data_IF_957805920173
#
_entry.id   IF_957805920173
#
_cell.length_a   1.000
_cell.length_b   1.000
_cell.length_c   1.000
_cell.angle_alpha   90.00
_cell.angle_beta   90.00
_cell.angle_gamma   90.00
#
_symmetry.space_group_name_H-M   'P 1'
#
loop_
_entity.id
_entity.type
_entity.pdbx_description
1 polymer ?
#
# COMPACT_ATOMS: atom_id res chain seq x y z
N UNK A 1 -13.77 70.43 -3.90
CA UNK A 1 -13.77 70.15 -2.77
C UNK A 1 -12.89 68.58 -2.87
N UNK A 2 -12.87 68.82 -1.28
CA UNK A 2 -11.33 67.04 -1.17
C UNK A 2 -12.69 66.24 -1.03
N UNK A 3 -12.29 64.84 -0.98
CA UNK A 3 -11.66 63.92 -0.29
C UNK A 3 -12.00 62.45 -0.13
N UNK A 4 -11.07 61.44 -0.47
CA UNK A 4 -10.72 60.08 -0.77
C UNK A 4 -11.73 59.42 0.40
N UNK A 5 -11.53 58.08 -0.15
CA UNK A 5 -10.55 56.70 0.33
C UNK A 5 -11.05 55.45 0.11
N UNK A 6 -9.98 55.25 -0.41
CA UNK A 6 -9.64 53.50 0.13
C UNK A 6 -10.29 52.05 -1.27
N UNK A 7 -9.82 51.06 -2.18
CA UNK A 7 -8.89 50.51 -2.06
C UNK A 7 -9.55 49.44 -1.95
N UNK A 8 -8.78 48.12 -2.66
CA UNK A 8 -8.51 46.80 -2.81
C UNK A 8 -9.96 46.41 -3.74
N UNK A 9 -9.86 45.17 -4.66
CA UNK A 9 -9.15 44.02 -4.62
C UNK A 9 -9.17 43.69 -6.43
N UNK A 10 -8.03 42.89 -6.57
CA UNK A 10 -7.09 42.34 -8.05
C UNK A 10 -8.11 41.35 -7.84
N UNK A 11 -8.67 40.65 -8.86
CA UNK A 11 -9.07 39.41 -9.55
C UNK A 11 -8.55 38.79 -11.14
N UNK A 12 -7.95 37.63 -10.80
CA UNK A 12 -7.18 38.07 -12.02
C UNK A 12 -7.23 36.10 -12.54
N UNK A 13 -7.70 36.38 -13.94
CA UNK A 13 -8.16 35.18 -14.70
C UNK A 13 -8.80 34.10 -14.33
N UNK A 14 -9.62 33.38 -15.79
CA UNK A 14 -9.25 32.42 -16.01
C UNK A 14 -10.00 31.28 -17.15
N UNK A 15 -9.92 31.71 -18.38
CA UNK A 15 -9.96 30.73 -19.44
C UNK A 15 -9.43 29.47 -19.15
N UNK A 16 -10.38 28.49 -19.39
CA UNK A 16 -9.78 26.89 -20.63
C UNK A 16 -10.68 25.97 -20.18
N UNK A 17 -11.55 25.53 -21.49
CA UNK A 17 -11.95 24.46 -21.35
C UNK A 17 -11.08 23.39 -21.38
N UNK A 18 -11.34 22.56 -20.65
CA UNK A 18 -10.48 20.93 -20.27
C UNK A 18 -11.73 20.00 -21.36
N UNK A 19 -10.67 19.51 -22.17
CA UNK A 19 -10.73 18.51 -22.88
C UNK A 19 -10.89 17.07 -22.36
N UNK A 20 -12.25 16.53 -22.45
CA UNK A 20 -12.48 14.68 -22.34
C UNK A 20 -11.05 13.80 -22.19
N UNK A 21 -10.81 13.41 -20.95
CA UNK A 21 -10.05 12.03 -21.35
C UNK A 21 -10.98 10.89 -20.15
N UNK A 22 -10.90 9.63 -20.83
CA UNK A 22 -11.78 8.56 -20.32
C UNK A 22 -11.51 7.92 -19.00
N UNK A 23 -11.98 7.51 -18.27
CA UNK A 23 -11.65 6.63 -17.18
C UNK A 23 -11.42 5.47 -17.92
N UNK A 24 -10.32 5.12 -16.87
CA UNK A 24 -9.38 3.85 -17.25
C UNK A 24 -9.16 3.48 -15.88
N UNK A 25 -9.63 2.67 -15.32
CA UNK A 25 -9.32 1.59 -14.03
C UNK A 25 -8.42 2.10 -13.63
N UNK A 26 -8.68 2.40 -11.87
CA UNK A 26 -7.85 3.00 -10.72
C UNK A 26 -7.17 1.63 -10.17
N UNK A 27 -6.79 0.95 -10.27
CA UNK A 27 -5.87 -0.67 -9.81
C UNK A 27 -4.31 -0.65 -9.87
N UNK A 28 -3.84 0.58 -10.28
CA UNK A 28 -2.13 0.30 -10.36
C UNK A 28 -1.14 0.23 -9.16
N UNK A 29 -1.48 -0.70 -8.50
CA UNK A 29 -0.26 -1.47 -7.75
C UNK A 29 0.90 -1.66 -8.50
N UNK A 30 2.48 -0.58 -8.26
CA UNK A 30 2.69 -0.83 -7.54
C UNK A 30 4.41 0.47 -7.72
N UNK A 31 4.41 1.35 -6.68
CA UNK A 31 5.63 2.20 -6.78
C UNK A 31 6.34 2.01 -5.66
N UNK A 32 7.73 1.86 -6.07
CA UNK A 32 9.02 2.36 -5.40
C UNK A 32 9.81 1.71 -6.26
N UNK A 33 10.80 3.00 -7.17
CA UNK A 33 12.13 2.37 -7.88
C UNK A 33 11.42 2.78 -9.47
N UNK A 34 12.15 3.43 -10.04
CA UNK A 34 12.07 3.67 -11.06
C UNK A 34 13.42 2.45 -11.62
N UNK A 35 12.40 1.44 -12.12
CA UNK A 35 13.76 0.12 -12.61
C UNK A 35 12.29 -0.44 -14.48
N UNK A 36 12.83 -0.65 -14.77
CA UNK A 36 12.43 -1.39 -16.38
C UNK A 36 11.81 -2.67 -15.72
N UNK A 37 10.44 -3.16 -15.27
CA UNK A 37 9.51 -4.11 -14.54
C UNK A 37 9.35 -5.06 -16.18
N UNK A 38 9.78 -5.97 -15.93
CA UNK A 38 9.83 -7.04 -17.07
C UNK A 38 8.61 -7.95 -16.29
N UNK A 39 7.26 -8.48 -16.89
CA UNK A 39 6.60 -9.12 -16.32
C UNK A 39 5.09 -8.07 -16.31
N UNK A 40 4.20 -8.42 -16.62
CA UNK A 40 2.92 -7.77 -16.21
C UNK A 40 2.53 -7.97 -14.88
N UNK A 41 1.76 -7.86 -14.47
CA UNK A 41 1.18 -7.52 -12.74
C UNK A 41 -0.24 -8.37 -12.95
N UNK A 42 -0.73 -9.12 -12.27
CA UNK A 42 -2.13 -9.55 -12.19
C UNK A 42 -2.55 -9.66 -11.24
N UNK A 43 -3.81 -9.00 -10.77
CA UNK A 43 -4.51 -8.85 -9.45
C UNK A 43 -5.29 -10.28 -9.17
N UNK A 44 -5.27 -10.28 -7.74
CA UNK A 44 -5.61 -11.61 -7.43
C UNK A 44 -7.82 -10.73 -7.13
N UNK A 45 -8.31 -11.62 -7.60
CA UNK A 45 -9.80 -10.84 -7.19
C UNK A 45 -10.30 -11.44 -6.21
N UNK A 46 -9.90 -12.87 -5.65
CA UNK A 46 -10.73 -13.38 -4.42
C UNK A 46 -9.35 -13.78 -3.39
N UNK A 47 -8.96 -12.03 -2.84
CA UNK A 47 -7.86 -12.01 -2.10
C UNK A 47 -8.16 -12.38 -0.39
N UNK A 48 -9.13 -12.38 0.35
CA UNK A 48 -10.05 -12.82 1.23
C UNK A 48 -10.34 -14.20 1.51
N UNK A 49 -10.92 -14.85 0.40
CA UNK A 49 -11.29 -16.42 -0.05
C UNK A 49 -10.07 -17.39 -0.25
N UNK A 50 -8.96 -16.74 -0.73
CA UNK A 50 -7.47 -16.96 -0.99
C UNK A 50 -7.14 -17.39 -0.03
N UNK A 51 -6.88 -18.91 0.72
CA UNK A 51 -5.90 -18.85 1.43
C UNK A 51 -4.56 -18.83 1.55
N UNK A 52 -4.13 -19.15 0.58
CA UNK A 52 -2.50 -19.19 0.00
C UNK A 52 -2.21 -17.17 0.27
N UNK A 53 -2.66 -16.50 0.02
CA UNK A 53 -2.44 -14.78 -0.15
C UNK A 53 -2.50 -14.42 0.90
N UNK A 54 -3.44 -15.31 2.23
CA UNK A 54 -3.69 -14.88 3.18
C UNK A 54 -1.96 -15.58 4.43
N UNK A 55 -2.48 -16.77 3.93
CA UNK A 55 -1.12 -17.45 4.73
C UNK A 55 0.56 -16.61 4.55
N UNK A 56 0.67 -15.82 3.50
CA UNK A 56 1.63 -15.36 2.71
C UNK A 56 1.75 -14.19 3.39
N UNK A 57 0.20 -13.11 3.76
CA UNK A 57 -0.02 -11.94 4.81
C UNK A 57 0.29 -11.90 5.77
N UNK A 58 -0.02 -13.19 6.14
CA UNK A 58 0.57 -13.18 7.87
C UNK A 58 1.83 -13.91 8.22
N UNK A 59 2.29 -14.90 7.35
CA UNK A 59 4.30 -14.82 6.74
C UNK A 59 5.07 -13.23 7.08
N UNK A 60 4.24 -12.56 6.12
CA UNK A 60 5.16 -11.26 6.18
C UNK A 60 5.16 -10.14 7.91
N UNK A 61 4.11 -10.97 7.86
CA UNK A 61 4.17 -10.01 9.52
C UNK A 61 4.60 -10.50 10.94
N UNK A 62 4.62 -11.88 10.62
CA UNK A 62 5.59 -12.68 11.18
C UNK A 62 6.95 -12.47 11.07
N UNK A 63 7.76 -12.97 10.03
CA UNK A 63 8.78 -12.30 9.45
C UNK A 63 9.48 -10.82 10.19
N UNK A 64 8.34 -9.64 9.59
CA UNK A 64 8.22 -8.26 10.18
C UNK A 64 9.09 -8.27 11.76
N UNK A 65 8.09 -8.93 12.43
CA UNK A 65 8.07 -8.75 14.10
C UNK A 65 9.14 -9.58 14.41
N UNK A 66 9.82 -11.00 13.68
CA UNK A 66 11.05 -11.60 14.10
C UNK A 66 12.47 -10.60 13.96
N UNK A 67 12.13 -9.87 12.32
CA UNK A 67 13.41 -9.04 11.65
C UNK A 67 13.49 -7.63 12.95
N UNK A 68 12.34 -7.55 13.23
CA UNK A 68 12.36 -6.01 14.68
C UNK A 68 13.38 -6.06 15.32
N UNK A 69 14.09 -5.49 16.20
CA UNK A 69 14.78 -5.09 17.37
C UNK A 69 13.96 -5.41 18.75
N UNK A 70 14.56 -5.96 19.67
CA UNK A 70 13.49 -6.17 21.29
C UNK A 70 13.62 -4.82 21.24
N UNK A 71 14.60 -3.66 21.17
CA UNK A 71 14.70 -2.26 21.49
C UNK A 71 13.38 -1.44 20.91
N UNK A 72 12.76 -1.45 20.40
CA UNK A 72 11.76 -1.32 19.44
C UNK A 72 10.48 -1.25 20.21
N UNK A 73 10.60 -1.40 21.21
CA UNK A 73 9.48 -1.19 22.68
C UNK A 73 8.35 -0.69 21.85
N UNK A 74 7.05 -1.55 21.55
CA UNK A 74 6.10 -0.53 20.81
C UNK A 74 5.19 -1.41 19.54
N UNK A 75 6.31 -2.33 18.72
CA UNK A 75 5.99 -2.40 17.47
C UNK A 75 5.55 -3.69 16.99
N UNK A 76 4.81 -4.84 17.60
CA UNK A 76 4.19 -6.10 17.36
C UNK A 76 3.35 -5.74 16.38
N UNK A 77 2.96 -6.44 15.69
CA UNK A 77 1.94 -6.18 14.77
C UNK A 77 1.14 -7.50 14.80
N UNK A 78 -0.22 -7.39 14.97
CA UNK A 78 -1.16 -8.61 14.80
C UNK A 78 -1.55 -8.50 13.56
N UNK A 79 -1.60 -10.08 12.47
CA UNK A 79 -2.03 -9.67 11.09
C UNK A 79 -3.58 -9.83 11.43
N UNK A 80 -4.29 -9.10 10.46
CA UNK A 80 -5.68 -8.93 10.81
C UNK A 80 -6.07 -10.02 9.11
N UNK A 81 -6.15 -9.23 7.82
CA UNK A 81 -6.38 -9.57 6.60
C UNK A 81 -5.55 -8.73 5.34
N UNK A 82 -5.01 -9.57 4.01
CA UNK A 82 -5.04 -9.17 3.11
C UNK A 82 -6.38 -8.61 2.62
N UNK A 83 -5.71 -7.02 1.95
CA UNK A 83 -6.76 -6.53 1.33
C UNK A 83 -6.88 -6.35 -0.07
N UNK A 84 -5.82 -6.35 -0.54
CA UNK A 84 -5.38 -6.14 -2.01
C UNK A 84 -4.20 -7.08 -2.11
N UNK A 85 -4.14 -7.88 -3.17
CA UNK A 85 -2.86 -8.53 -3.89
C UNK A 85 -2.43 -8.50 -5.14
N UNK A 86 -1.15 -8.65 -5.75
CA UNK A 86 -1.00 -9.07 -7.20
C UNK A 86 -0.22 -9.88 -7.40
N UNK A 87 0.04 -10.72 -8.56
CA UNK A 87 1.33 -11.27 -8.75
C UNK A 87 2.02 -11.42 -9.96
N UNK A 88 3.45 -12.15 -10.01
CA UNK A 88 3.81 -11.42 -10.94
C UNK A 88 4.99 -12.58 -11.11
N UNK A 89 4.82 -13.22 -12.35
CA UNK A 89 5.76 -14.50 -13.03
C UNK A 89 7.25 -13.81 -12.66
N UNK A 90 8.38 -14.44 -11.84
CA UNK A 90 9.47 -14.00 -12.32
C UNK A 90 9.96 -15.49 -12.13
N UNK A 91 11.48 -16.03 -11.68
CA UNK A 91 12.25 -16.81 -11.30
C UNK A 91 11.67 -17.30 -9.71
N UNK A 92 10.40 -17.71 -10.08
CA UNK A 92 9.19 -17.64 -8.70
C UNK A 92 8.04 -17.29 -9.65
N UNK A 93 7.42 -17.21 -8.27
CA UNK A 93 6.23 -15.79 -7.99
C UNK A 93 5.98 -15.12 -7.28
N UNK A 94 6.58 -13.57 -7.66
CA UNK A 94 6.12 -12.34 -6.13
C UNK A 94 4.97 -11.95 -6.43
N UNK A 95 4.32 -11.79 -4.93
CA UNK A 95 3.38 -11.55 -4.43
C UNK A 95 3.70 -9.90 -3.66
N UNK A 96 2.79 -9.13 -4.45
CA UNK A 96 2.38 -7.56 -4.00
C UNK A 96 1.54 -7.80 -3.13
N UNK A 97 1.65 -7.64 -1.92
CA UNK A 97 0.43 -7.59 -0.86
C UNK A 97 0.62 -6.83 -0.17
N UNK A 98 -1.39 -6.03 -0.36
CA UNK A 98 -1.03 -4.97 0.84
C UNK A 98 -2.35 -5.64 2.59
N UNK A 99 -1.69 -5.55 2.71
CA UNK A 99 -1.57 -6.09 4.35
C UNK A 99 -2.40 -5.09 5.43
N UNK A 100 -3.90 -5.45 6.27
CA UNK A 100 -4.07 -4.48 7.38
C UNK A 100 -3.98 -5.65 8.54
N UNK A 101 -3.21 -4.88 9.52
CA UNK A 101 -2.29 -5.42 10.89
C UNK A 101 -2.60 -4.27 11.92
N UNK A 102 -3.09 -4.60 13.12
CA UNK A 102 -2.79 -3.87 13.82
C UNK A 102 -1.44 -3.71 15.30
N UNK A 103 -1.91 -2.68 16.27
CA UNK A 103 -0.59 -2.50 16.91
C UNK A 103 -1.27 -3.61 18.33
N UNK A 104 -0.54 -4.97 18.54
CA UNK A 104 -0.63 -5.71 19.40
C UNK A 104 -0.29 -5.28 20.99
N UNK A 105 -0.14 -4.09 21.06
CA UNK A 105 0.62 -3.37 22.37
C UNK A 105 -0.48 -2.71 22.92
N UNK A 106 -1.35 -2.09 21.87
CA UNK A 106 -2.52 -1.24 22.58
C UNK A 106 -3.19 -1.71 22.72
N UNK A 107 -4.32 -1.60 24.12
CA UNK A 107 -5.19 -2.04 24.74
C UNK A 107 -6.16 -1.02 24.54
N UNK A 108 -7.21 -0.98 24.01
CA UNK A 108 -8.28 0.00 24.17
C UNK A 108 -9.08 1.11 22.15
N UNK A 109 -9.76 1.38 22.94
CA UNK A 109 -10.82 2.05 21.62
C UNK A 109 -9.52 2.30 19.97
N UNK A 110 -8.83 2.68 20.35
CA UNK A 110 -7.44 2.89 19.23
C UNK A 110 -6.87 1.65 18.38
N UNK A 111 -7.70 1.15 18.17
CA UNK A 111 -7.19 -0.84 17.84
C UNK A 111 -7.50 -0.41 16.31
N UNK A 112 -6.64 0.79 15.98
CA UNK A 112 -7.35 0.94 14.12
C UNK A 112 -6.29 -0.14 13.18
N UNK A 113 -6.91 -0.57 12.43
CA UNK A 113 -6.11 -1.04 11.47
C UNK A 113 -5.28 -0.33 10.51
N UNK A 114 -3.86 -0.52 10.48
CA UNK A 114 -2.83 0.30 9.52
C UNK A 114 -2.75 -1.08 8.60
N UNK A 115 -2.20 -0.12 7.68
CA UNK A 115 -2.17 -0.90 5.98
C UNK A 115 -0.62 -0.51 5.91
N UNK A 116 -0.32 -1.98 5.55
CA UNK A 116 1.16 -2.26 4.94
C UNK A 116 1.12 -2.97 3.52
N UNK A 117 2.36 -2.84 2.95
CA UNK A 117 2.74 -2.92 1.65
C UNK A 117 3.55 -4.05 1.83
N UNK A 118 3.23 -5.07 1.54
CA UNK A 118 4.64 -6.07 1.79
C UNK A 118 4.65 -6.91 -0.01
N UNK A 119 6.14 -7.28 0.05
CA UNK A 119 6.49 -8.03 -1.66
C UNK A 119 7.31 -9.38 -0.85
N UNK A 120 6.81 -10.42 -1.34
CA UNK A 120 7.42 -12.05 -0.98
C UNK A 120 7.66 -12.65 -2.04
N UNK A 121 8.30 -13.63 -2.31
CA UNK A 121 8.84 -14.44 -3.69
C UNK A 121 8.30 -15.75 -2.94
N UNK A 122 7.88 -16.39 -3.68
CA UNK A 122 7.96 -17.61 -4.05
C UNK A 122 8.59 -18.68 -4.76
N UNK A 123 9.08 -19.36 -4.61
CA UNK A 123 10.14 -20.70 -5.75
C UNK A 123 9.39 -21.64 -5.94
N UNK A 124 8.64 -22.43 -6.53
CA UNK A 124 7.89 -23.67 -7.18
C UNK A 124 8.86 -24.62 -6.75
N UNK A 125 9.64 -24.51 -6.90
CA UNK A 125 10.74 -25.74 -7.02
C UNK A 125 11.80 -25.96 -5.42
N UNK A 126 11.64 -25.32 -4.79
CA UNK A 126 12.20 -24.85 -3.03
C UNK A 126 11.38 -24.67 -2.25
N UNK A 127 10.71 -25.41 -1.42
CA UNK A 127 10.06 -24.86 -0.41
C UNK A 127 10.38 -23.64 0.42
N UNK A 128 10.79 -22.23 -0.23
CA UNK A 128 10.97 -21.19 0.30
C UNK A 128 10.52 -19.90 -0.23
N UNK A 129 9.88 -19.46 1.01
CA UNK A 129 9.54 -17.73 0.97
C UNK A 129 10.38 -16.96 1.57
N UNK A 130 10.42 -15.46 0.98
CA UNK A 130 11.38 -14.75 1.15
C UNK A 130 10.37 -13.38 0.80
N UNK A 131 10.31 -12.39 2.12
CA UNK A 131 9.86 -11.05 2.22
C UNK A 131 11.35 -10.34 1.66
N UNK A 132 10.99 -9.48 1.09
CA UNK A 132 11.46 -9.07 0.78
C UNK A 132 11.57 -7.39 1.09
N UNK A 133 10.30 -6.72 1.46
CA UNK A 133 9.98 -5.45 1.68
C UNK A 133 8.38 -5.57 2.82
N UNK A 134 8.46 -4.80 3.74
CA UNK A 134 7.32 -4.97 4.36
C UNK A 134 7.51 -3.19 4.96
N UNK A 135 6.78 -2.44 4.43
CA UNK A 135 6.55 -0.96 4.66
C UNK A 135 5.24 -0.46 5.13
N UNK A 136 4.66 0.76 5.75
CA UNK A 136 3.79 1.09 5.66
C UNK A 136 3.24 1.32 4.36
N UNK A 137 1.52 1.29 4.00
CA UNK A 137 1.18 1.77 2.75
C UNK A 137 1.04 3.04 2.67
N UNK A 138 1.61 3.78 1.89
CA UNK A 138 1.56 5.31 1.30
C UNK A 138 0.04 5.30 0.97
N UNK A 139 -0.40 6.58 2.52
CA UNK A 139 -1.99 7.05 2.38
C UNK A 139 -1.94 7.35 1.08
N UNK A 140 -2.68 6.84 0.03
CA UNK A 140 -3.45 7.24 -0.70
C UNK A 140 -4.64 8.56 -0.45
N UNK A 141 -3.80 9.96 -0.70
CA UNK A 141 -4.85 10.72 -0.42
C UNK A 141 -6.05 10.65 -0.59
N UNK A 142 -7.45 9.84 -0.28
CA UNK A 142 -8.41 10.18 -0.99
C UNK A 142 -9.02 11.05 -1.16
N UNK A 143 -9.87 10.72 -2.68
CA UNK A 143 -10.97 11.99 -2.99
C UNK A 143 -11.51 13.02 -2.25
#
# INVERSE_FOLDING_TARGET
MASKLYAVAVAVLLSSARLAAAGADDEQWPAAGRGRKVGGTTAVEDVEGNREVQELGLFCVVEHNRRGSPTARGHRLVFSRVVAAQTQVVAGIKYYLRIAARNGLREGDDDEEKVFDAVVVVKAWVPSREMLSFAPAAEQPGY
#
